data_IF_980503926327
#
_entry.id   IF_980503926327
#
_cell.length_a   1.000
_cell.length_b   1.000
_cell.length_c   1.000
_cell.angle_alpha   90.00
_cell.angle_beta   90.00
_cell.angle_gamma   90.00
#
_symmetry.space_group_name_H-M   'P 1'
#
loop_
_entity.id
_entity.type
_entity.pdbx_description
1 polymer ?
#
# COMPACT_ATOMS: atom_id res chain seq x y z
N UNK A 1 16.95 -9.70 16.56
CA UNK A 1 16.67 -8.40 15.53
C UNK A 1 16.15 -7.44 17.24
N UNK A 2 16.46 -6.31 17.38
CA UNK A 2 15.70 -4.75 18.19
C UNK A 2 14.07 -4.69 17.43
N UNK A 3 12.89 -5.12 18.02
CA UNK A 3 11.93 -4.91 17.55
C UNK A 3 11.40 -3.39 17.36
N UNK A 4 11.34 -3.21 16.11
CA UNK A 4 11.01 -1.42 15.35
C UNK A 4 9.61 -1.62 14.92
N UNK A 5 8.79 -2.28 15.31
CA UNK A 5 7.29 -2.09 15.44
C UNK A 5 6.90 -0.70 15.69
N UNK A 6 5.51 0.00 15.20
CA UNK A 6 5.20 1.15 15.57
C UNK A 6 3.63 0.65 16.22
N UNK A 7 3.49 0.98 17.03
CA UNK A 7 2.17 0.87 18.13
C UNK A 7 1.51 2.42 18.42
N UNK A 8 0.23 2.25 17.57
CA UNK A 8 -0.33 4.47 17.77
C UNK A 8 -1.96 4.00 18.42
N UNK A 9 -2.50 5.15 19.31
CA UNK A 9 -3.73 4.88 19.59
C UNK A 9 -3.76 6.53 20.06
N UNK A 10 -4.79 6.88 19.28
CA UNK A 10 -5.06 8.46 19.27
C UNK A 10 -6.89 8.60 19.69
N UNK A 11 -7.31 9.38 20.59
CA UNK A 11 -8.44 9.67 20.55
C UNK A 11 -8.90 10.70 20.90
N UNK A 12 -9.88 11.86 20.30
CA UNK A 12 -10.05 12.67 20.94
C UNK A 12 -11.34 13.60 20.26
N UNK A 13 -12.55 14.07 20.57
CA UNK A 13 -14.08 14.29 20.14
C UNK A 13 -13.70 15.56 19.26
N UNK A 14 -12.60 16.56 19.11
CA UNK A 14 -12.41 17.58 18.02
C UNK A 14 -11.11 18.08 18.58
N UNK A 15 -10.90 19.27 17.71
CA UNK A 15 -11.43 19.83 16.37
C UNK A 15 -11.56 18.54 15.40
N UNK A 16 -10.53 17.49 15.34
CA UNK A 16 -10.46 16.39 14.16
C UNK A 16 -11.09 15.63 15.10
N UNK A 17 -11.96 14.76 15.25
CA UNK A 17 -12.25 13.27 15.75
C UNK A 17 -11.45 12.51 15.38
N UNK A 18 -11.09 11.90 16.13
CA UNK A 18 -9.91 10.56 15.76
C UNK A 18 -10.36 9.20 17.22
N UNK A 19 -11.15 8.22 16.78
CA UNK A 19 -10.89 7.48 17.71
C UNK A 19 -10.24 5.72 17.10
N UNK A 20 -8.97 5.44 16.64
CA UNK A 20 -8.32 4.75 16.35
C UNK A 20 -7.31 4.06 17.57
N UNK A 21 -6.83 2.63 16.98
CA UNK A 21 -5.86 2.37 17.10
C UNK A 21 -5.50 1.30 16.08
N UNK A 22 -3.94 0.80 16.07
CA UNK A 22 -3.15 0.42 15.23
C UNK A 22 -1.82 -0.11 15.40
N UNK A 23 -0.77 -1.02 14.44
CA UNK A 23 0.13 -1.45 14.68
C UNK A 23 0.89 -1.44 13.58
N UNK A 24 2.06 -1.32 13.34
CA UNK A 24 2.84 -1.34 11.93
C UNK A 24 3.91 -2.36 12.57
N UNK A 25 4.32 -3.36 11.81
CA UNK A 25 5.57 -4.49 12.09
C UNK A 25 6.91 -3.30 11.16
N UNK A 26 8.07 -4.07 11.57
CA UNK A 26 9.46 -3.94 10.91
C UNK A 26 9.13 -4.61 9.57
N UNK A 27 9.48 -3.69 8.75
CA UNK A 27 9.19 -3.89 6.90
C UNK A 27 8.24 -4.05 6.64
N UNK A 28 6.98 -3.79 7.40
CA UNK A 28 5.24 -3.13 7.01
C UNK A 28 5.33 -2.33 6.09
N UNK A 29 4.60 -2.20 5.32
CA UNK A 29 3.76 -0.63 5.19
C UNK A 29 2.10 -0.69 5.32
N UNK A 30 2.46 0.08 6.08
CA UNK A 30 0.70 0.75 6.63
C UNK A 30 0.09 1.76 5.98
N UNK A 31 -0.92 0.97 4.67
CA UNK A 31 -1.87 2.43 4.45
C UNK A 31 -3.01 3.06 4.83
N UNK A 32 -2.76 4.28 5.39
CA UNK A 32 -4.51 4.94 5.90
C UNK A 32 -4.95 5.24 4.47
N UNK A 33 -5.98 4.91 4.13
CA UNK A 33 -6.95 5.33 2.98
C UNK A 33 -8.59 5.51 3.93
N UNK A 34 -8.96 6.73 3.28
CA UNK A 34 -10.02 7.13 3.87
C UNK A 34 -10.80 8.67 2.82
N UNK A 35 -11.68 8.92 3.35
CA UNK A 35 -11.69 10.43 2.38
C UNK A 35 -11.13 11.74 2.59
N UNK A 36 -11.14 12.55 1.73
CA UNK A 36 -10.79 13.97 2.49
C UNK A 36 -11.46 14.53 3.68
N UNK A 37 -9.91 15.01 4.50
CA UNK A 37 -11.02 15.32 6.07
C UNK A 37 -11.57 14.17 6.45
N UNK A 38 -10.54 12.96 6.64
CA UNK A 38 -10.95 11.94 7.45
C UNK A 38 -9.68 11.77 8.92
N UNK A 39 -9.05 12.87 8.61
CA UNK A 39 -7.84 12.88 9.94
C UNK A 39 -6.49 12.21 9.37
N UNK A 40 -6.44 11.77 8.16
CA UNK A 40 -5.17 10.84 8.16
C UNK A 40 -4.10 11.84 7.95
N UNK A 41 -3.46 12.92 7.56
CA UNK A 41 -2.17 13.53 7.45
C UNK A 41 -2.12 14.33 9.16
N UNK A 42 -3.63 14.43 10.09
CA UNK A 42 -3.60 14.27 11.71
C UNK A 42 -2.61 13.29 12.30
N UNK A 43 -3.05 12.06 11.77
CA UNK A 43 -2.44 10.58 12.23
C UNK A 43 -0.52 10.91 12.22
N UNK A 44 -0.66 11.07 11.00
CA UNK A 44 0.74 10.90 10.86
C UNK A 44 1.54 12.26 11.91
N UNK A 45 0.64 13.68 11.40
CA UNK A 45 1.30 14.95 12.46
C UNK A 45 1.53 14.12 14.09
N UNK A 46 0.52 13.85 14.20
CA UNK A 46 0.77 12.75 15.83
C UNK A 46 1.53 12.27 15.96
N UNK A 47 1.94 11.42 15.17
CA UNK A 47 3.09 10.05 15.06
C UNK A 47 4.65 10.94 15.40
N UNK A 48 4.60 11.95 14.18
CA UNK A 48 5.93 12.94 13.94
C UNK A 48 5.77 13.73 15.02
N UNK A 49 4.86 13.55 16.26
CA UNK A 49 5.02 15.05 17.68
C UNK A 49 4.25 16.51 17.04
N UNK A 50 4.14 16.46 16.04
CA UNK A 50 3.55 17.84 15.17
C UNK A 50 2.40 18.09 16.15
N UNK A 51 1.56 17.24 15.78
CA UNK A 51 -0.07 17.18 16.58
C UNK A 51 0.15 16.88 18.00
N UNK A 52 -0.74 16.82 19.00
CA UNK A 52 -1.02 16.33 20.15
C UNK A 52 -2.38 15.91 20.72
N UNK A 53 -3.35 15.37 19.85
CA UNK A 53 -4.55 14.54 20.23
C UNK A 53 -4.80 14.70 22.18
N UNK A 54 -5.61 14.59 22.67
CA UNK A 54 -6.65 14.72 23.57
C UNK A 54 -5.84 13.84 24.87
N UNK A 55 -5.92 12.49 23.84
CA UNK A 55 -5.60 11.02 24.46
C UNK A 55 -4.83 10.42 23.40
N UNK A 56 -3.72 9.94 23.77
CA UNK A 56 -2.61 9.51 22.70
C UNK A 56 -1.50 8.40 23.50
N UNK A 57 -0.84 7.27 22.81
CA UNK A 57 -0.04 6.73 22.97
C UNK A 57 0.34 6.33 21.56
N UNK A 58 2.04 6.72 21.62
CA UNK A 58 2.50 6.48 20.53
C UNK A 58 3.76 5.55 21.07
N UNK A 59 4.34 4.39 20.43
CA UNK A 59 5.17 3.85 20.85
C UNK A 59 6.36 3.25 19.40
N UNK A 60 7.32 3.21 19.08
CA UNK A 60 7.99 2.65 18.33
C UNK A 60 9.19 1.63 18.94
N UNK A 61 9.01 0.38 18.64
CA UNK A 61 9.88 -0.48 19.40
C UNK A 61 9.78 -0.25 20.97
N UNK A 62 10.82 -0.26 21.86
CA UNK A 62 10.91 -0.13 23.34
C UNK A 62 10.49 1.25 23.49
N UNK A 63 10.73 1.60 22.52
CA UNK A 63 10.67 3.84 23.10
C UNK A 63 9.02 4.44 22.56
N UNK A 64 8.46 4.54 23.95
CA UNK A 64 7.52 5.78 24.03
C UNK A 64 7.49 6.92 23.47
N UNK A 65 7.13 7.42 22.75
CA UNK A 65 7.23 8.53 22.01
C UNK A 65 6.18 9.60 22.41
N UNK A 66 4.81 9.27 22.94
CA UNK A 66 3.73 9.99 23.92
C UNK A 66 3.03 9.13 24.24
N UNK A 67 2.84 8.98 25.84
CA UNK A 67 1.61 8.97 26.48
C UNK A 67 1.24 9.88 27.62
N UNK A 68 -0.47 9.97 26.95
CA UNK A 68 -1.18 11.08 27.78
C UNK A 68 -1.46 10.48 29.27
N UNK A 69 -1.55 9.61 29.80
CA UNK A 69 -1.73 8.73 30.49
C UNK A 69 -0.55 8.89 31.88
N UNK A 70 1.03 8.97 31.58
CA UNK A 70 2.09 9.09 32.07
C UNK A 70 2.79 10.59 32.18
N UNK A 71 2.24 11.73 31.03
CA UNK A 71 2.28 12.77 30.20
C UNK A 71 3.49 12.91 29.67
N UNK A 72 4.23 11.50 29.44
CA UNK A 72 5.64 11.62 28.47
C UNK A 72 5.02 12.56 27.04
N UNK A 73 6.21 12.88 27.05
CA UNK A 73 6.06 13.77 25.68
C UNK A 73 7.52 13.96 24.92
N UNK A 74 7.83 12.86 23.91
CA UNK A 74 9.60 12.89 23.29
C UNK A 74 8.82 14.33 21.72
N UNK A 75 9.75 15.39 22.06
CA UNK A 75 9.33 16.47 21.25
C UNK A 75 9.53 15.95 19.29
N UNK A 76 9.43 16.90 18.29
CA UNK A 76 9.59 15.89 17.08
C UNK A 76 10.85 15.75 16.75
N UNK A 77 11.81 16.79 16.85
CA UNK A 77 13.20 16.90 16.42
C UNK A 77 14.06 15.86 17.28
N UNK A 78 13.26 15.21 18.33
CA UNK A 78 14.16 14.09 18.89
C UNK A 78 13.55 12.57 18.72
N UNK A 79 12.56 12.65 17.85
CA UNK A 79 12.05 11.48 17.09
C UNK A 79 12.92 11.08 16.25
N UNK A 80 13.11 9.67 16.39
CA UNK A 80 13.52 9.25 15.09
C UNK A 80 12.56 8.71 13.78
N UNK A 81 12.01 10.14 13.57
CA UNK A 81 10.90 9.92 12.83
C UNK A 81 11.76 10.53 10.90
N UNK A 82 11.43 9.85 9.94
CA UNK A 82 11.51 10.13 8.49
C UNK A 82 9.97 10.76 8.32
N UNK A 83 9.68 12.31 7.61
CA UNK A 83 8.78 12.69 6.95
C UNK A 83 8.74 12.73 5.93
N UNK A 84 7.97 12.87 5.00
CA UNK A 84 8.16 13.35 3.69
C UNK A 84 6.18 13.92 3.47
N UNK A 85 6.44 15.74 3.91
CA UNK A 85 4.91 15.96 3.24
C UNK A 85 4.82 15.96 2.15
N UNK A 86 3.45 16.69 1.80
CA UNK A 86 2.36 16.61 0.79
C UNK A 86 3.31 17.48 -0.19
N UNK A 87 3.56 18.72 0.44
CA UNK A 87 4.48 19.59 -0.74
C UNK A 87 6.28 19.40 -0.64
N UNK A 88 6.59 18.52 -0.40
CA UNK A 88 7.84 17.74 -0.15
C UNK A 88 8.60 18.82 0.74
N UNK A 89 8.25 20.07 1.07
CA UNK A 89 8.62 21.08 2.31
C UNK A 89 10.44 21.10 1.69
N UNK A 90 10.61 21.58 0.81
CA UNK A 90 11.89 21.72 0.51
C UNK A 90 12.65 23.18 0.61
N UNK A 91 13.31 23.28 1.47
CA UNK A 91 14.34 24.59 1.35
C UNK A 91 14.41 25.22 -0.36
N UNK A 92 13.67 25.89 -0.74
CA UNK A 92 13.82 26.76 -2.03
C UNK A 92 14.95 27.34 -2.56
N UNK A 93 15.59 27.90 -1.52
CA UNK A 93 17.24 28.13 -1.50
C UNK A 93 18.29 27.68 -1.76
N UNK A 94 18.09 26.09 -1.20
CA UNK A 94 19.03 25.15 -1.25
C UNK A 94 18.99 24.51 -2.33
N UNK A 95 20.03 24.03 -2.78
CA UNK A 95 20.10 22.88 -3.54
C UNK A 95 19.82 21.45 -3.39
N UNK A 96 20.00 20.60 -3.77
CA UNK A 96 18.97 19.15 -3.23
C UNK A 96 20.25 18.48 -2.84
N UNK A 97 21.18 18.50 -3.35
CA UNK A 97 22.34 18.78 -1.55
C UNK A 97 21.94 19.18 -0.42
N UNK A 98 21.93 20.25 -0.62
CA UNK A 98 21.96 21.26 0.68
C UNK A 98 20.74 20.95 1.63
N UNK A 99 19.73 20.59 0.78
CA UNK A 99 18.46 19.69 1.63
C UNK A 99 18.73 19.05 2.11
N UNK A 100 18.98 17.82 1.85
CA UNK A 100 19.66 16.65 2.21
C UNK A 100 21.01 17.26 3.64
N UNK A 101 21.84 18.08 3.54
CA UNK A 101 22.70 18.18 4.49
C UNK A 101 21.88 18.48 5.72
N UNK A 102 20.74 19.09 5.51
CA UNK A 102 19.77 19.94 6.60
C UNK A 102 19.87 18.91 7.68
N UNK A 103 19.52 18.03 7.37
CA UNK A 103 18.93 17.06 8.07
C UNK A 103 20.22 15.95 8.72
N UNK A 104 21.54 16.22 8.10
CA UNK A 104 23.03 15.55 8.26
C UNK A 104 23.20 16.17 9.96
N UNK A 105 22.56 17.24 10.25
CA UNK A 105 23.57 18.53 11.39
C UNK A 105 24.06 18.05 12.58
N UNK A 106 23.75 17.05 12.73
CA UNK A 106 24.69 16.10 13.66
C UNK A 106 25.80 15.53 13.36
N UNK A 107 26.26 15.07 12.07
CA UNK A 107 27.38 14.80 11.65
C UNK A 107 28.57 15.72 11.50
N UNK A 108 29.69 15.76 11.04
CA UNK A 108 30.84 16.66 10.67
C UNK A 108 30.77 16.78 9.15
N UNK A 109 31.25 18.15 8.87
CA UNK A 109 30.97 18.61 7.51
C UNK A 109 31.75 17.52 6.38
N UNK A 110 32.51 17.12 6.56
CA UNK A 110 32.58 16.29 5.28
C UNK A 110 32.00 14.83 5.63
N UNK A 111 31.58 14.27 6.17
CA UNK A 111 31.02 12.96 6.62
C UNK A 111 30.08 13.30 6.11
N UNK A 112 28.40 14.45 6.17
CA UNK A 112 27.67 15.38 6.20
C UNK A 112 27.49 15.32 4.69
N UNK A 113 28.63 15.46 4.09
CA UNK A 113 28.59 15.79 2.64
C UNK A 113 28.69 14.54 1.86
N UNK A 114 29.59 13.40 2.11
CA UNK A 114 29.29 12.53 1.57
C UNK A 114 27.98 11.61 1.76
N UNK A 115 27.64 11.46 3.11
CA UNK A 115 26.47 10.70 3.41
C UNK A 115 24.93 11.51 2.22
N UNK A 116 25.03 12.54 2.35
CA UNK A 116 24.03 13.00 1.68
C UNK A 116 24.08 12.94 -0.23
N UNK A 117 25.28 12.84 -0.76
CA UNK A 117 25.80 12.06 -2.15
C UNK A 117 24.92 11.20 -2.57
N UNK A 118 25.44 10.16 -0.53
CA UNK A 118 24.93 8.18 -0.66
C UNK A 118 23.60 8.37 -1.03
N UNK A 119 22.61 9.04 -0.22
CA UNK A 119 21.64 9.29 -0.22
C UNK A 119 20.70 9.39 -1.18
N UNK A 120 21.34 11.00 -2.35
CA UNK A 120 20.91 11.15 -3.51
C UNK A 120 21.31 9.90 -4.30
N UNK A 121 22.31 9.38 -4.54
CA UNK A 121 22.38 8.07 -5.08
C UNK A 121 21.43 7.04 -5.20
N UNK A 122 21.40 6.87 -3.22
CA UNK A 122 20.26 5.72 -3.31
C UNK A 122 18.59 6.11 -4.10
N UNK A 123 18.53 7.37 -3.95
CA UNK A 123 16.59 7.60 -4.89
C UNK A 123 17.17 8.03 -6.46
N UNK A 124 18.14 7.69 -6.88
CA UNK A 124 18.58 8.09 -8.38
C UNK A 124 18.34 9.38 -8.68
N UNK A 125 19.12 10.60 -8.06
CA UNK A 125 19.31 11.50 -8.82
C UNK A 125 21.06 12.08 -8.51
N UNK A 126 21.71 11.09 -9.29
CA UNK A 126 23.02 11.46 -10.00
C UNK A 126 22.61 12.57 -10.58
N UNK A 127 23.57 13.60 -10.23
CA UNK A 127 24.15 14.70 -11.36
C UNK A 127 23.22 15.68 -11.22
N UNK A 128 22.07 15.52 -10.04
CA UNK A 128 21.10 16.41 -9.84
C UNK A 128 21.64 17.11 -8.66
N UNK A 129 22.58 17.06 -7.87
CA UNK A 129 22.88 17.52 -6.52
C UNK A 129 22.90 19.13 -6.38
N UNK A 130 23.71 19.50 -7.30
CA UNK A 130 23.63 21.15 -7.52
C UNK A 130 22.42 21.20 -7.70
N UNK A 131 21.00 21.34 -8.46
CA UNK A 131 20.26 21.94 -8.59
C UNK A 131 19.16 22.21 -7.72
N UNK A 132 18.53 23.40 -7.98
CA UNK A 132 17.61 24.08 -6.56
C UNK A 132 16.01 23.43 -7.23
N UNK A 133 15.70 23.34 -5.80
CA UNK A 133 13.89 22.73 -5.93
C UNK A 133 13.16 23.15 -7.02
N UNK A 134 13.34 24.47 -7.98
CA UNK A 134 12.72 25.23 -8.58
C UNK A 134 12.92 24.55 -10.26
N UNK A 135 14.25 24.06 -10.34
CA UNK A 135 14.53 23.49 -11.55
C UNK A 135 14.79 22.10 -11.54
N UNK A 136 14.08 21.33 -10.68
CA UNK A 136 13.97 19.83 -10.37
C UNK A 136 12.52 19.34 -10.54
N UNK A 137 12.31 18.13 -11.45
CA UNK A 137 10.62 18.09 -11.71
C UNK A 137 9.88 17.54 -10.59
N UNK A 138 8.80 16.98 -10.80
CA UNK A 138 7.61 16.93 -9.32
C UNK A 138 8.34 15.61 -8.59
N UNK A 139 8.84 14.32 -9.53
CA UNK A 139 9.38 13.40 -9.52
C UNK A 139 11.05 13.10 -8.66
N UNK A 140 11.49 14.15 -9.20
CA UNK A 140 12.98 15.06 -8.49
C UNK A 140 12.95 15.41 -7.16
N UNK A 141 11.94 16.41 -6.80
CA UNK A 141 11.57 17.07 -5.62
C UNK A 141 11.12 15.98 -4.61
N UNK A 142 10.43 14.95 -5.05
CA UNK A 142 9.66 14.12 -4.32
C UNK A 142 11.11 13.50 -3.59
N UNK A 143 11.96 12.78 -4.63
CA UNK A 143 13.22 12.07 -4.38
C UNK A 143 14.21 12.83 -3.56
N UNK A 144 14.46 14.18 -3.59
CA UNK A 144 15.16 14.76 -2.56
C UNK A 144 14.23 15.12 -1.52
N UNK A 145 13.05 15.45 -1.20
CA UNK A 145 12.23 14.68 0.13
C UNK A 145 12.58 13.42 0.91
N UNK A 146 12.77 12.83 0.22
CA UNK A 146 12.85 11.52 0.83
C UNK A 146 13.66 10.75 1.12
N UNK A 147 15.30 11.20 0.26
CA UNK A 147 16.74 11.42 0.70
C UNK A 147 16.91 12.10 1.67
N UNK A 148 16.32 13.26 2.01
CA UNK A 148 16.41 13.95 3.33
C UNK A 148 15.35 13.30 4.14
N UNK A 149 14.44 12.56 4.88
CA UNK A 149 13.64 11.87 5.36
C UNK A 149 14.50 10.70 5.97
N UNK A 150 15.31 10.07 5.29
CA UNK A 150 16.20 8.74 5.03
C UNK A 150 17.68 9.22 6.31
N UNK A 151 17.58 10.71 5.93
CA UNK A 151 19.47 11.20 6.47
C UNK A 151 19.17 11.21 7.78
N UNK A 152 18.03 10.98 8.84
CA UNK A 152 18.71 10.92 9.65
C UNK A 152 18.29 9.40 10.51
N UNK A 153 18.38 8.52 9.53
CA UNK A 153 18.19 7.08 10.04
C UNK A 153 17.10 6.46 10.88
N UNK A 154 15.78 7.10 10.24
CA UNK A 154 14.56 6.94 11.16
C UNK A 154 14.27 5.23 11.78
N UNK A 155 13.64 5.53 12.37
CA UNK A 155 12.91 4.12 12.81
C UNK A 155 11.54 3.69 12.32
N UNK A 156 10.77 5.26 11.81
CA UNK A 156 9.53 5.07 11.47
C UNK A 156 9.65 6.21 10.08
N UNK A 157 8.98 5.53 8.79
CA UNK A 157 9.11 6.81 7.48
C UNK A 157 7.96 6.80 7.69
N UNK A 158 7.16 7.73 7.29
CA UNK A 158 6.17 8.86 7.16
C UNK A 158 5.87 9.10 5.76
N UNK A 159 4.73 9.03 5.16
CA UNK A 159 4.66 9.88 3.81
C UNK A 159 3.46 10.00 3.90
N UNK A 160 3.13 11.47 3.78
CA UNK A 160 1.80 11.90 3.55
C UNK A 160 1.57 12.20 1.73
N UNK A 161 0.40 11.83 1.12
CA UNK A 161 0.41 11.79 -0.20
C UNK A 161 1.55 11.74 -1.35
N UNK A 162 2.37 11.01 -0.77
CA UNK A 162 3.38 10.79 -1.46
C UNK A 162 3.66 10.70 -3.04
N UNK A 163 2.17 10.37 -4.17
CA UNK A 163 2.54 10.04 -5.30
C UNK A 163 1.28 11.02 -5.78
N UNK A 164 0.47 11.82 -5.20
CA UNK A 164 -0.54 12.92 -6.07
C UNK A 164 0.05 14.07 -6.92
N UNK A 165 1.91 14.48 -6.74
CA UNK A 165 1.66 15.49 -7.16
C UNK A 165 2.83 14.67 -8.47
N UNK A 166 2.70 13.10 -9.27
CA UNK A 166 3.59 13.18 -9.89
C UNK A 166 2.72 11.80 -11.68
N UNK A 167 3.25 12.59 -12.84
CA UNK A 167 2.24 11.41 -13.85
C UNK A 167 2.45 10.16 -13.36
N UNK A 168 1.26 9.22 -14.03
CA UNK A 168 1.41 8.18 -13.92
C UNK A 168 2.54 6.97 -14.05
N UNK A 169 3.88 7.43 -14.59
CA UNK A 169 4.66 6.86 -15.03
C UNK A 169 6.05 6.92 -14.04
N UNK A 170 5.92 8.63 -13.95
CA UNK A 170 7.10 8.60 -12.41
C UNK A 170 6.33 8.27 -11.61
N UNK A 171 4.95 7.83 -11.21
CA UNK A 171 4.48 7.61 -10.08
C UNK A 171 5.51 5.82 -9.70
N UNK A 172 5.00 5.08 -11.12
CA UNK A 172 5.31 3.89 -10.65
C UNK A 172 6.32 3.95 -10.54
N UNK A 173 7.78 4.30 -10.75
CA UNK A 173 8.82 4.13 -10.31
C UNK A 173 9.39 4.57 -9.21
N UNK A 174 8.45 5.84 -8.12
CA UNK A 174 8.78 6.02 -7.16
C UNK A 174 8.21 5.22 -6.41
N UNK A 175 7.04 4.25 -6.88
CA UNK A 175 6.38 3.15 -5.93
C UNK A 175 7.39 2.24 -5.85
N UNK A 176 8.21 1.81 -6.56
CA UNK A 176 9.12 0.98 -6.70
C UNK A 176 10.49 1.63 -5.47
N UNK A 177 10.68 2.44 -5.79
CA UNK A 177 11.87 2.84 -4.99
C UNK A 177 11.18 2.96 -3.40
N UNK A 178 10.14 3.40 -3.37
CA UNK A 178 9.87 3.42 -2.27
C UNK A 178 9.41 1.76 -1.31
N UNK A 179 9.13 0.69 -2.07
CA UNK A 179 9.15 -0.78 -1.85
C UNK A 179 10.98 -1.06 -1.66
N UNK A 180 11.72 -0.58 -2.27
CA UNK A 180 12.96 -1.12 -2.10
C UNK A 180 13.74 -0.39 -0.72
N UNK A 181 13.45 0.82 -0.70
CA UNK A 181 13.67 1.68 0.58
C UNK A 181 13.24 0.64 1.69
N UNK A 182 12.26 0.75 1.46
CA UNK A 182 11.03 -0.46 2.97
C UNK A 182 12.42 -2.19 2.80
N UNK A 183 12.50 -2.64 1.81
CA UNK A 183 12.85 -4.03 1.83
C UNK A 183 14.12 -4.09 2.94
N UNK A 184 14.95 -3.01 1.98
CA UNK A 184 16.66 -2.50 2.64
C UNK A 184 16.95 -1.58 4.04
N UNK A 185 15.42 -1.17 4.21
CA UNK A 185 15.77 -0.72 5.68
C UNK A 185 14.99 -1.32 6.76
N UNK A 186 13.84 -2.47 6.68
CA UNK A 186 13.24 -3.34 7.38
C UNK A 186 12.62 -2.13 9.03
N UNK A 187 11.99 -0.99 8.22
CA UNK A 187 11.57 -0.06 9.44
C UNK A 187 9.88 -0.41 8.74
N UNK A 188 8.82 0.40 9.78
CA UNK A 188 7.53 0.35 9.58
C UNK A 188 7.44 1.51 8.46
N UNK A 189 6.99 1.45 7.89
CA UNK A 189 6.25 2.90 6.96
C UNK A 189 4.87 2.88 6.63
N UNK A 190 4.45 3.93 7.23
CA UNK A 190 2.83 5.13 6.98
C UNK A 190 3.05 5.64 6.37
N UNK A 191 1.92 5.50 5.13
CA UNK A 191 1.82 6.17 3.60
C UNK A 191 0.27 6.13 3.55
N UNK A 192 -0.27 7.83 3.70
CA UNK A 192 -1.19 8.67 3.74
C UNK A 192 -2.02 8.40 2.13
N UNK A 193 -2.96 7.68 1.93
CA UNK A 193 -3.40 8.09 0.47
C UNK A 193 -4.21 8.78 0.20
N UNK A 194 -5.06 9.00 -0.51
CA UNK A 194 -6.60 8.65 -1.44
C UNK A 194 -6.86 8.43 -2.89
N UNK A 195 -5.79 7.66 -3.11
CA UNK A 195 -5.43 6.47 -4.39
C UNK A 195 -5.44 5.25 -4.24
N UNK A 196 -6.42 4.54 -4.50
CA UNK A 196 -6.52 3.08 -3.90
C UNK A 196 -5.16 2.79 -4.58
N UNK A 197 -5.29 3.21 -5.62
CA UNK A 197 -4.00 2.30 -6.71
C UNK A 197 -2.30 2.02 -5.56
N UNK A 198 -2.19 3.34 -5.15
CA UNK A 198 -1.39 2.88 -4.13
C UNK A 198 -1.07 2.12 -3.05
N UNK A 199 -2.85 2.02 -2.65
CA UNK A 199 -2.77 1.35 -1.31
C UNK A 199 -2.53 -0.51 -1.94
N UNK A 200 -3.07 -0.58 -3.12
CA UNK A 200 -3.10 -2.03 -3.23
C UNK A 200 -1.86 -2.84 -4.06
N UNK A 201 -1.08 -1.72 -4.50
CA UNK A 201 0.49 -1.64 -4.97
C UNK A 201 1.35 -2.24 -3.63
N UNK A 202 1.06 -0.94 -2.79
CA UNK A 202 2.73 -1.28 -2.02
C UNK A 202 1.95 -1.72 -1.17
N UNK A 203 1.04 -1.66 -0.32
CA UNK A 203 0.50 -1.61 1.18
C UNK A 203 0.90 -3.35 1.49
N UNK A 204 1.24 -3.57 2.76
CA UNK A 204 1.24 -4.81 3.11
C UNK A 204 -0.05 -4.84 3.98
N UNK A 205 -0.41 -3.97 5.07
CA UNK A 205 -1.94 -4.07 5.54
C UNK A 205 -2.16 -2.92 5.37
N UNK A 206 -3.85 -2.25 5.59
CA UNK A 206 -4.61 -1.54 5.25
C UNK A 206 -5.25 -0.79 6.48
N UNK A 207 -5.02 0.52 6.91
CA UNK A 207 -6.73 1.08 7.66
C UNK A 207 -7.27 1.63 6.88
N UNK A 208 -8.50 1.83 6.96
CA UNK A 208 -9.67 2.64 6.54
C UNK A 208 -10.09 3.56 7.27
N UNK A 209 -10.62 4.41 7.10
CA UNK A 209 -10.43 5.18 7.82
C UNK A 209 -11.62 6.51 7.52
N UNK A 210 -12.90 6.42 8.35
CA UNK A 210 -14.04 7.30 8.09
C UNK A 210 -14.65 8.34 9.44
N UNK A 211 -14.58 9.59 8.89
CA UNK A 211 -14.47 10.58 10.11
C UNK A 211 -13.93 10.60 11.33
N UNK A 212 -12.67 10.10 11.00
CA UNK A 212 -11.85 9.64 12.46
C UNK A 212 -11.77 8.84 13.18
N UNK A 213 -12.41 8.03 12.36
CA UNK A 213 -12.84 6.40 12.75
C UNK A 213 -11.81 4.89 11.95
N UNK A 214 -11.81 4.27 12.64
CA UNK A 214 -11.03 2.89 11.90
C UNK A 214 -12.03 1.95 11.94
N UNK A 215 -12.78 2.21 10.59
CA UNK A 215 -13.77 1.23 9.81
C UNK A 215 -13.18 -0.07 9.68
N UNK A 216 -12.09 -0.34 9.04
CA UNK A 216 -11.37 -1.83 8.99
C UNK A 216 -9.89 -1.58 9.05
N UNK A 217 -9.31 -2.63 9.43
CA UNK A 217 -7.47 -3.00 9.58
C UNK A 217 -7.45 -4.31 9.77
N UNK A 218 -6.14 -4.16 8.81
CA UNK A 218 -5.72 -5.83 9.04
C UNK A 218 -4.92 -5.80 7.78
N UNK A 219 -3.80 -6.96 7.22
CA UNK A 219 -3.10 -7.19 6.32
C UNK A 219 -4.41 -6.75 4.63
N UNK A 220 -4.30 -6.49 3.75
CA UNK A 220 -4.43 -5.59 2.67
C UNK A 220 -5.34 -6.91 2.07
N UNK A 221 -4.91 -8.44 1.81
CA UNK A 221 -5.60 -9.37 1.25
C UNK A 221 -7.10 -9.65 2.15
N UNK A 222 -6.65 -9.18 3.59
CA UNK A 222 -8.21 -9.82 4.62
C UNK A 222 -9.13 -8.48 4.27
N UNK A 223 -8.68 -7.36 4.49
CA UNK A 223 -9.67 -6.32 3.91
C UNK A 223 -9.90 -6.26 2.52
N UNK A 224 -9.42 -6.46 1.85
CA UNK A 224 -10.20 -6.58 0.38
C UNK A 224 -10.80 -7.90 0.00
N UNK A 225 -10.79 -8.65 0.97
CA UNK A 225 -12.06 -9.87 1.00
C UNK A 225 -13.29 -9.40 1.50
N UNK A 226 -13.72 -8.33 2.31
CA UNK A 226 -14.83 -7.91 2.94
C UNK A 226 -15.29 -7.02 2.27
N UNK A 227 -16.72 -7.73 2.04
CA UNK A 227 -18.16 -7.53 0.87
C UNK A 227 -18.86 -6.72 1.95
N UNK A 228 -18.56 -6.12 3.22
CA UNK A 228 -19.17 -5.57 4.25
C UNK A 228 -19.44 -4.02 3.79
N UNK A 229 -17.88 -3.80 3.02
CA UNK A 229 -17.02 -2.13 3.73
C UNK A 229 -18.11 -1.80 2.05
N UNK A 230 -18.99 -1.06 2.46
CA UNK A 230 -19.95 -0.33 1.50
C UNK A 230 -19.25 0.69 0.91
N UNK A 231 -18.92 1.69 1.21
CA UNK A 231 -17.84 2.87 0.65
C UNK A 231 -16.03 2.37 -0.05
N UNK A 232 -15.60 1.20 0.14
CA UNK A 232 -14.64 0.97 -0.34
C UNK A 232 -15.83 0.47 -1.79
N UNK A 233 -16.37 -0.45 -1.86
CA UNK A 233 -16.65 -0.88 -3.13
C UNK A 233 -17.23 0.11 -3.76
N UNK A 234 -17.84 1.11 -3.44
CA UNK A 234 -18.16 2.37 -4.19
C UNK A 234 -17.05 2.97 -5.15
N UNK A 235 -16.13 3.37 -3.73
CA UNK A 235 -15.19 3.98 -4.04
C UNK A 235 -13.56 3.33 -5.25
N UNK A 236 -13.70 2.32 -5.38
CA UNK A 236 -12.60 1.32 -5.69
C UNK A 236 -13.11 -0.19 -6.62
N UNK A 237 -14.17 -0.75 -6.12
CA UNK A 237 -14.83 -1.55 -6.29
C UNK A 237 -14.35 -2.38 -6.08
N UNK A 238 -15.05 -3.66 -5.83
CA UNK A 238 -14.49 -4.94 -5.08
C UNK A 238 -13.56 -6.21 -5.72
N UNK A 239 -12.42 -6.38 -5.39
CA UNK A 239 -11.44 -7.12 -5.81
C UNK A 239 -10.86 -8.54 -4.93
N UNK A 240 -10.11 -8.99 -5.49
CA UNK A 240 -9.24 -9.99 -4.57
C UNK A 240 -7.92 -9.53 -4.88
N UNK A 241 -7.33 -9.67 -3.58
CA UNK A 241 -5.57 -9.34 -3.91
C UNK A 241 -5.08 -10.40 -3.22
N UNK A 242 -3.88 -10.75 -3.64
CA UNK A 242 -3.22 -11.77 -3.19
C UNK A 242 -1.34 -11.54 -3.89
N UNK A 243 -0.16 -12.18 -3.06
CA UNK A 243 0.65 -12.82 -3.52
C UNK A 243 0.95 -13.89 -4.56
N UNK A 244 1.20 -13.82 -5.47
CA UNK A 244 1.65 -15.28 -6.54
C UNK A 244 3.02 -15.05 -6.86
N UNK A 245 3.76 -16.23 -7.29
CA UNK A 245 5.29 -16.45 -7.68
C UNK A 245 5.45 -17.02 -9.14
N UNK A 246 5.75 -16.38 -10.18
CA UNK A 246 5.85 -16.66 -11.64
C UNK A 246 6.74 -17.96 -11.77
N UNK A 247 5.85 -18.65 -12.21
CA UNK A 247 6.80 -20.05 -12.57
C UNK A 247 7.39 -20.06 -13.79
N UNK A 248 6.90 -19.92 -14.52
CA UNK A 248 6.96 -20.13 -16.27
C UNK A 248 6.53 -18.64 -17.07
N UNK A 249 7.71 -18.54 -17.72
CA UNK A 249 7.61 -17.35 -18.48
C UNK A 249 7.00 -17.59 -20.24
N UNK A 250 6.12 -17.47 -20.70
CA UNK A 250 6.27 -17.97 -22.45
C UNK A 250 6.17 -16.46 -22.57
N UNK A 251 7.30 -16.49 -23.60
CA UNK A 251 7.71 -15.20 -24.08
C UNK A 251 7.17 -15.44 -25.51
N UNK A 252 7.10 -16.17 -26.41
CA UNK A 252 6.18 -16.22 -27.63
C UNK A 252 5.02 -16.33 -27.37
N UNK A 253 4.37 -16.41 -26.41
CA UNK A 253 2.62 -16.13 -26.01
C UNK A 253 2.46 -14.35 -25.45
N UNK A 254 3.42 -14.17 -25.07
CA UNK A 254 3.40 -12.77 -24.17
C UNK A 254 2.82 -13.00 -22.78
N UNK A 255 2.78 -14.60 -21.96
CA UNK A 255 1.53 -14.62 -20.53
C UNK A 255 2.94 -15.57 -19.71
N UNK A 256 2.90 -15.19 -18.58
CA UNK A 256 3.63 -15.89 -17.33
C UNK A 256 1.83 -16.68 -16.49
N UNK A 257 2.86 -17.95 -16.43
CA UNK A 257 1.95 -18.67 -15.49
C UNK A 257 2.22 -18.37 -14.00
N UNK A 258 1.42 -17.83 -12.92
CA UNK A 258 1.64 -17.83 -11.34
C UNK A 258 0.72 -18.86 -10.71
N UNK A 259 1.29 -19.16 -9.73
CA UNK A 259 1.57 -20.11 -8.66
C UNK A 259 1.04 -19.23 -7.36
N UNK A 260 -0.04 -19.36 -6.90
CA UNK A 260 -0.74 -18.69 -5.48
C UNK A 260 -1.44 -20.12 -4.80
N UNK A 261 -1.59 -19.82 -3.27
CA UNK A 261 -2.27 -20.49 -2.41
C UNK A 261 -3.32 -21.12 -2.95
N UNK A 262 -4.08 -20.71 -4.02
CA UNK A 262 -5.68 -21.31 -4.74
C UNK A 262 -5.23 -21.76 -5.69
N UNK A 263 -4.18 -22.33 -6.35
CA UNK A 263 -3.86 -22.73 -7.68
C UNK A 263 -3.00 -22.08 -8.82
N UNK A 264 -2.83 -22.18 -9.89
CA UNK A 264 -2.19 -21.58 -10.72
C UNK A 264 -3.14 -20.44 -11.52
N UNK A 265 -2.57 -19.40 -11.92
CA UNK A 265 -3.09 -18.88 -13.21
C UNK A 265 -2.10 -18.10 -14.33
N UNK A 266 -2.67 -18.17 -15.67
CA UNK A 266 -2.41 -17.32 -16.80
C UNK A 266 -2.38 -15.97 -16.61
N UNK A 267 -1.75 -14.83 -16.94
CA UNK A 267 -2.08 -13.86 -16.76
C UNK A 267 -1.00 -13.26 -18.08
N UNK A 268 -1.37 -11.96 -18.53
CA UNK A 268 -0.67 -11.46 -19.49
C UNK A 268 0.57 -10.56 -18.73
N UNK A 269 2.00 -11.03 -19.31
CA UNK A 269 2.92 -10.08 -18.80
C UNK A 269 3.90 -10.02 -20.57
N UNK A 270 4.96 -8.95 -19.88
CA UNK A 270 6.26 -8.93 -20.95
C UNK A 270 6.72 -8.78 -19.45
N UNK A 271 8.74 -9.29 -19.94
CA UNK A 271 9.78 -8.54 -19.14
C UNK A 271 9.75 -8.68 -17.43
N UNK A 272 8.95 -10.14 -17.44
CA UNK A 272 8.80 -10.58 -15.60
C UNK A 272 10.05 -11.81 -15.46
N UNK A 273 10.41 -11.43 -14.25
CA UNK A 273 11.73 -12.75 -14.61
C UNK A 273 10.85 -14.34 -13.28
N UNK A 274 11.30 -15.38 -13.80
CA UNK A 274 10.95 -16.24 -13.19
C UNK A 274 11.23 -16.07 -12.03
N UNK A 275 10.55 -16.93 -11.13
CA UNK A 275 11.02 -16.42 -9.36
C UNK A 275 10.08 -15.49 -9.13
N UNK A 276 10.15 -14.45 -9.86
CA UNK A 276 9.45 -13.42 -8.83
C UNK A 276 8.17 -13.27 -8.39
N UNK A 277 8.50 -12.82 -6.94
CA UNK A 277 6.99 -12.95 -6.55
C UNK A 277 6.01 -11.53 -7.01
N UNK A 278 4.89 -11.36 -7.40
CA UNK A 278 4.12 -10.66 -7.69
C UNK A 278 2.63 -10.45 -7.14
N UNK A 279 2.62 -9.09 -6.66
CA UNK A 279 0.84 -9.17 -6.22
C UNK A 279 -0.11 -9.01 -7.45
N UNK A 280 -1.23 -9.79 -7.30
CA UNK A 280 -1.94 -10.07 -8.20
C UNK A 280 -3.08 -9.20 -7.70
N UNK A 281 -3.99 -8.51 -8.43
CA UNK A 281 -5.35 -7.82 -8.23
C UNK A 281 -6.81 -8.86 -9.36
N UNK A 282 -7.34 -9.32 -8.72
CA UNK A 282 -8.62 -9.44 -9.91
C UNK A 282 -9.83 -8.99 -9.30
N UNK A 283 -10.17 -8.22 -10.13
CA UNK A 283 -11.58 -7.38 -9.97
C UNK A 283 -12.84 -8.55 -9.64
N UNK A 284 -13.39 -8.30 -9.06
CA UNK A 284 -15.06 -9.26 -8.66
C UNK A 284 -15.93 -9.38 -9.72
N UNK A 285 -16.06 -7.64 -10.26
CA UNK A 285 -16.77 -8.10 -11.60
C UNK A 285 -16.70 -8.89 -12.93
N UNK A 286 -15.21 -9.02 -12.89
CA UNK A 286 -14.49 -10.12 -13.77
C UNK A 286 -14.72 -11.42 -13.50
N UNK A 287 -15.44 -12.14 -12.56
CA UNK A 287 -15.36 -13.37 -12.29
C UNK A 287 -16.67 -13.75 -12.70
N UNK A 288 -16.76 -14.79 -13.30
CA UNK A 288 -17.58 -15.19 -13.86
C UNK A 288 -17.70 -16.78 -13.20
N UNK A 289 -19.00 -17.12 -12.22
CA UNK A 289 -19.40 -18.16 -11.95
C UNK A 289 -19.83 -19.45 -12.81
N UNK A 290 -19.02 -21.31 -12.73
CA UNK A 290 -20.18 -22.00 -13.77
C UNK A 290 -20.19 -22.98 -12.74
N UNK A 291 -21.14 -23.80 -12.47
CA UNK A 291 -21.68 -24.74 -11.41
C UNK A 291 -20.86 -25.99 -12.27
N UNK A 292 -20.79 -26.11 -13.36
CA UNK A 292 -20.38 -27.63 -14.33
C UNK A 292 -18.83 -27.11 -14.80
N UNK A 293 -17.91 -27.83 -15.14
CA UNK A 293 -16.55 -27.30 -15.65
C UNK A 293 -16.82 -27.05 -16.79
N UNK A 294 -16.61 -25.79 -17.60
CA UNK A 294 -17.08 -25.49 -18.72
C UNK A 294 -15.98 -25.80 -19.81
N UNK A 295 -16.25 -26.23 -21.04
CA UNK A 295 -15.85 -26.70 -22.34
C UNK A 295 -15.65 -25.73 -23.37
N UNK A 296 -14.05 -25.43 -24.35
CA UNK A 296 -14.79 -24.85 -25.78
C UNK A 296 -14.81 -23.37 -25.99
N UNK A 297 -14.19 -22.57 -24.63
CA UNK A 297 -14.10 -21.24 -23.78
C UNK A 297 -12.60 -20.48 -24.52
N UNK A 298 -12.65 -19.70 -24.57
CA UNK A 298 -11.38 -18.95 -24.80
C UNK A 298 -10.73 -18.25 -23.40
N UNK A 299 -11.05 -18.75 -22.65
CA UNK A 299 -10.66 -18.59 -20.86
C UNK A 299 -9.57 -19.68 -20.89
N UNK A 300 -8.36 -19.29 -20.06
CA UNK A 300 -7.06 -19.78 -19.28
C UNK A 300 -7.84 -20.64 -18.35
N UNK A 301 -7.99 -19.46 -17.33
CA UNK A 301 -8.04 -19.71 -15.92
C UNK A 301 -9.56 -20.21 -15.62
N UNK A 302 -9.78 -21.67 -15.08
CA UNK A 302 -11.06 -22.35 -14.77
C UNK A 302 -10.10 -23.05 -13.22
N UNK A 303 -10.63 -22.02 -12.38
CA UNK A 303 -10.49 -22.57 -11.07
C UNK A 303 -12.39 -23.42 -10.17
N UNK A 304 -11.41 -24.26 -9.79
CA UNK A 304 -12.22 -25.10 -8.92
C UNK A 304 -12.67 -24.37 -7.13
N UNK A 305 -13.80 -24.05 -6.66
CA UNK A 305 -13.84 -23.95 -5.83
C UNK A 305 -15.13 -23.76 -5.04
N UNK A 306 -15.22 -23.81 -3.65
CA UNK A 306 -16.30 -23.96 -2.50
C UNK A 306 -16.96 -22.68 -2.66
N UNK A 307 -17.87 -22.55 -2.38
CA UNK A 307 -18.87 -21.05 -1.74
C UNK A 307 -18.63 -21.06 -0.10
N UNK A 308 -18.29 -20.09 0.06
CA UNK A 308 -17.94 -20.12 1.61
C UNK A 308 -19.09 -19.49 1.97
N UNK A 309 -19.80 -18.33 1.25
CA UNK A 309 -20.87 -17.17 1.79
C UNK A 309 -21.82 -16.42 0.32
N UNK A 310 -22.64 -16.00 0.52
CA UNK A 310 -23.66 -15.21 -0.58
C UNK A 310 -23.67 -14.31 0.28
N UNK A 311 -23.35 -12.86 -0.43
CA UNK A 311 -24.25 -11.44 0.65
C UNK A 311 -25.23 -10.61 -0.12
N UNK A 312 -26.08 -10.45 0.50
CA UNK A 312 -26.85 -9.48 -0.63
C UNK A 312 -26.60 -8.70 0.71
N UNK A 313 -26.74 -7.15 -0.35
CA UNK A 313 -27.19 -5.69 0.51
C UNK A 313 -27.89 -5.11 -0.80
N UNK A 314 -29.03 -4.81 0.26
CA UNK A 314 -30.56 -3.96 -0.72
C UNK A 314 -30.16 -2.50 -1.12
N UNK A 315 -28.85 -1.85 -0.59
CA UNK A 315 -28.43 -1.10 -0.96
C UNK A 315 -27.89 -1.09 -2.69
N UNK A 316 -27.08 -1.97 -2.28
CA UNK A 316 -26.06 -2.55 -3.91
C UNK A 316 -26.97 -3.80 -4.19
N UNK A 317 -26.79 -3.99 -5.78
CA UNK A 317 -27.17 -4.98 -6.38
C UNK A 317 -25.85 -4.72 -7.40
N UNK A 318 -24.92 -5.63 -7.56
CA UNK A 318 -24.68 -7.04 -7.97
C UNK A 318 -24.63 -7.93 -6.54
N UNK A 319 -24.99 -9.19 -6.14
CA UNK A 319 -24.83 -10.12 -4.92
C UNK A 319 -23.78 -10.32 -5.16
N UNK A 320 -22.90 -10.50 -4.11
CA UNK A 320 -21.25 -10.70 -3.85
C UNK A 320 -20.79 -12.66 -3.22
N UNK A 321 -20.32 -13.33 -4.32
CA UNK A 321 -20.37 -14.42 -3.92
C UNK A 321 -18.52 -14.84 -3.19
N UNK A 322 -18.43 -15.25 -2.49
CA UNK A 322 -17.10 -15.63 -2.13
C UNK A 322 -16.88 -17.05 -1.97
N UNK A 323 -15.85 -17.04 -2.95
CA UNK A 323 -15.44 -18.69 -3.12
C UNK A 323 -14.26 -19.18 -2.72
N UNK A 324 -13.96 -20.09 -1.50
CA UNK A 324 -12.53 -20.56 -1.11
C UNK A 324 -12.29 -21.42 -2.32
N UNK A 325 -10.64 -21.15 -3.04
CA UNK A 325 -10.12 -21.97 -3.85
C UNK A 325 -8.73 -22.72 -3.00
N UNK A 326 -8.34 -23.14 -1.82
CA UNK A 326 -8.60 -23.58 -1.25
C UNK A 326 -7.14 -22.82 -0.07
N UNK A 327 -7.39 -21.69 0.33
CA UNK A 327 -6.21 -21.08 0.81
C UNK A 327 -6.48 -19.38 0.63
N UNK A 328 -7.07 -19.08 -0.77
CA UNK A 328 -7.46 -17.72 -1.56
C UNK A 328 -8.83 -17.34 -1.44
N UNK A 329 -9.27 -16.66 -0.66
CA UNK A 329 -11.02 -16.13 -0.94
C UNK A 329 -11.27 -15.31 -1.85
N UNK A 330 -12.01 -15.58 -3.42
CA UNK A 330 -12.06 -14.78 -4.45
C UNK A 330 -13.54 -14.56 -4.43
N UNK A 331 -13.65 -13.24 -4.70
CA UNK A 331 -14.57 -12.60 -4.51
C UNK A 331 -15.52 -12.20 -6.26
N UNK A 332 -16.92 -12.66 -6.43
CA UNK A 332 -16.78 -12.57 -7.33
C UNK A 332 -18.49 -11.94 -7.60
N UNK A 333 -18.80 -10.84 -8.42
CA UNK A 333 -20.13 -9.83 -8.23
C UNK A 333 -21.14 -10.70 -9.42
N UNK A 334 -22.35 -10.86 -9.07
CA UNK A 334 -22.84 -11.68 -9.77
C UNK A 334 -24.65 -10.85 -9.57
N UNK A 335 -25.51 -11.44 -10.44
CA UNK A 335 -26.73 -10.65 -10.66
C UNK A 335 -27.31 -11.19 -9.49
N UNK A 336 -28.45 -11.09 -8.86
CA UNK A 336 -29.10 -11.54 -8.10
C UNK A 336 -29.74 -13.21 -9.11
N UNK A 337 -30.59 -12.65 -10.27
CA UNK A 337 -31.11 -14.14 -10.96
C UNK A 337 -30.40 -15.08 -11.05
N UNK A 338 -29.20 -14.60 -11.03
CA UNK A 338 -28.21 -15.68 -11.40
C UNK A 338 -27.65 -16.37 -10.19
N UNK A 339 -27.38 -16.14 -9.06
CA UNK A 339 -27.51 -16.56 -8.16
C UNK A 339 -28.94 -17.64 -7.55
N UNK A 340 -29.99 -17.16 -7.84
CA UNK A 340 -31.01 -17.81 -7.90
C UNK A 340 -31.13 -18.84 -8.70
N UNK A 341 -31.31 -18.77 -10.04
CA UNK A 341 -30.75 -19.51 -11.21
C UNK A 341 -29.99 -20.77 -11.33
N UNK A 342 -28.83 -20.40 -10.63
CA UNK A 342 -28.43 -21.35 -10.45
C UNK A 342 -27.90 -22.03 -9.12
N UNK A 343 -28.75 -21.81 -8.28
CA UNK A 343 -28.77 -22.17 -6.89
C UNK A 343 -27.90 -21.85 -5.82
N UNK A 344 -27.13 -20.65 -6.39
CA UNK A 344 -25.32 -20.34 -5.56
C UNK A 344 -25.87 -20.10 -4.02
N UNK A 345 -25.12 -21.36 -3.41
CA UNK A 345 -25.43 -21.03 -1.95
C UNK A 345 -24.14 -21.77 -1.25
N UNK A 346 -23.81 -21.59 0.04
CA UNK A 346 -22.53 -21.83 1.09
C UNK A 346 -22.73 -24.00 0.91
N UNK A 347 -21.06 -23.61 0.74
CA UNK A 347 -20.56 -25.19 0.96
C UNK A 347 -20.29 -25.95 -0.63
N UNK A 348 -21.47 -25.32 -1.57
CA UNK A 348 -21.41 -25.62 -3.37
C UNK A 348 -20.13 -25.47 -3.79
N UNK A 349 -19.85 -26.53 -4.63
CA UNK A 349 -18.50 -26.31 -5.45
C UNK A 349 -19.02 -26.08 -6.61
N UNK A 350 -18.37 -25.21 -7.35
CA UNK A 350 -18.12 -24.24 -8.56
C UNK A 350 -16.68 -23.99 -9.08
N UNK A 351 -16.89 -23.58 -10.57
CA UNK A 351 -15.78 -23.14 -11.17
C UNK A 351 -16.05 -21.72 -11.15
N UNK A 352 -14.68 -20.57 -10.89
CA UNK A 352 -14.53 -19.31 -11.01
C UNK A 352 -13.73 -19.45 -12.57
N UNK A 353 -14.16 -18.29 -13.40
CA UNK A 353 -13.54 -18.39 -14.17
C UNK A 353 -13.21 -16.97 -14.53
N UNK A 354 -12.09 -16.78 -15.15
CA UNK A 354 -10.68 -15.77 -15.07
C UNK A 354 -10.36 -14.89 -16.54
N UNK A 355 -10.71 -14.36 -16.94
CA UNK A 355 -10.11 -13.78 -18.27
C UNK A 355 -8.48 -13.62 -18.38
N UNK A 356 -7.62 -13.90 -18.77
CA UNK A 356 -6.16 -13.49 -18.06
C UNK A 356 -5.84 -12.12 -18.56
N UNK A 357 -6.78 -11.34 -19.52
CA UNK A 357 -6.65 -10.01 -19.59
C UNK A 357 -7.05 -9.38 -18.51
N UNK A 358 -7.77 -9.71 -17.66
CA UNK A 358 -8.78 -9.45 -16.20
C UNK A 358 -7.20 -9.28 -14.98
N UNK A 359 -6.59 -10.03 -15.22
CA UNK A 359 -5.47 -9.69 -14.18
C UNK A 359 -4.96 -8.67 -14.11
N UNK A 360 -4.74 -7.90 -13.21
CA UNK A 360 -3.72 -7.13 -13.11
C UNK A 360 -2.94 -7.41 -12.16
N UNK A 361 -1.47 -7.44 -12.78
CA UNK A 361 -0.30 -7.31 -12.19
C UNK A 361 0.42 -6.16 -11.59
N UNK A 362 0.28 -6.34 -10.33
CA UNK A 362 1.40 -5.42 -9.15
C UNK A 362 2.38 -5.19 -9.40
N UNK A 363 3.27 -5.34 -9.66
CA UNK A 363 4.68 -5.78 -10.17
C UNK A 363 5.73 -4.59 -9.43
N UNK A 364 6.15 -4.74 -8.34
CA UNK A 364 7.42 -4.05 -7.71
C UNK A 364 8.11 -4.57 -8.55
N UNK A 365 9.04 -3.42 -9.25
CA UNK A 365 10.27 -3.06 -10.43
C UNK A 365 10.64 -4.52 -11.04
N UNK A 366 10.60 -4.21 -12.24
CA UNK A 366 12.10 -4.32 -13.25
C UNK A 366 12.15 -4.37 -14.62
N UNK A 367 10.48 -3.32 -14.80
CA UNK A 367 9.81 -3.12 -15.97
C UNK A 367 10.28 -1.86 -16.87
N UNK A 368 11.58 -1.50 -16.51
CA UNK A 368 11.55 -0.33 -17.72
C UNK A 368 12.92 0.08 -17.58
N UNK A 369 13.82 -0.75 -18.23
CA UNK A 369 15.25 -0.52 -19.19
C UNK A 369 14.93 -0.32 -20.45
N UNK A 370 14.12 0.94 -20.92
CA UNK A 370 13.94 1.23 -22.60
C UNK A 370 13.88 2.77 -22.04
#
# INVERSE_FOLDING_TARGET
>A
MADRSLSVVLRQDGPIPLDLEFSCGSGDILAIFGPSGSGKTTILRSIAGLYRPAHMSIRSGEHTWSDTVTGQHVPPHLRAVGYVFQEYALFPHLTALGNVMTALGHRPGAERRQRAEDLLRLVHLDGHSARKPRALSGGERQRVALARALAREPAVLLLDEPFAAVDRSVRRRLQTEVDDIRRNLGIPLVMVTHDFEDVVRLATHVLLLERGRAVASGPIATVMSRPDLAWLREAVGLGTVFDAVVTTVHQDRGLVELSFAGGRLLAPARHIAADTTVRVRIPAREIVLATQEPAGLSLHNVLPGVVAAVHFDPAFEPMVVQVDLGGTMLLAEVTRDAVERLRIGAGQRLHALIKSVSIELLTSASDDTR
#
